data_IF_288707745556
#
_entry.id   IF_288707745556
#
_cell.length_a   1.000
_cell.length_b   1.000
_cell.length_c   1.000
_cell.angle_alpha   90.00
_cell.angle_beta   90.00
_cell.angle_gamma   90.00
#
_symmetry.space_group_name_H-M   'P 1'
#
loop_
_entity.id
_entity.type
_entity.pdbx_description
1 polymer ?
#
# COMPACT_ATOMS: atom_id res chain seq x y z
N UNK A 1 3.21 -48.91 -15.86
CA UNK A 1 3.81 -47.70 -16.66
C UNK A 1 5.07 -47.31 -15.90
N UNK A 2 5.97 -46.93 -16.60
CA UNK A 2 7.46 -46.82 -16.50
C UNK A 2 7.67 -45.36 -16.99
N UNK A 3 8.13 -44.10 -16.60
CA UNK A 3 9.07 -42.96 -17.01
C UNK A 3 9.39 -41.88 -16.39
N UNK A 4 10.57 -41.64 -15.37
CA UNK A 4 11.72 -41.63 -15.41
C UNK A 4 12.64 -40.30 -15.56
N UNK A 5 12.38 -39.18 -14.91
CA UNK A 5 13.04 -37.96 -14.69
C UNK A 5 14.40 -38.03 -15.11
N UNK A 6 14.60 -37.07 -16.02
CA UNK A 6 15.85 -36.76 -16.80
C UNK A 6 16.49 -35.47 -16.30
N UNK A 7 17.38 -35.20 -15.28
CA UNK A 7 18.25 -34.43 -15.41
C UNK A 7 19.34 -33.79 -16.39
N UNK A 8 18.79 -32.73 -16.70
CA UNK A 8 20.50 -32.96 -17.75
C UNK A 8 21.21 -31.61 -17.19
N UNK A 9 22.92 -32.03 -17.04
CA UNK A 9 23.82 -31.31 -16.47
C UNK A 9 24.36 -30.79 -18.06
N UNK A 10 24.32 -29.74 -18.47
CA UNK A 10 25.36 -29.02 -18.91
C UNK A 10 27.09 -28.81 -18.52
N UNK A 11 27.84 -28.97 -18.58
CA UNK A 11 29.34 -28.77 -18.67
C UNK A 11 30.16 -28.00 -19.63
N UNK A 12 30.48 -27.03 -19.67
CA UNK A 12 31.44 -26.55 -20.01
C UNK A 12 31.90 -26.49 -21.69
N UNK A 13 32.50 -25.28 -22.19
CA UNK A 13 33.66 -25.12 -22.76
C UNK A 13 34.23 -23.31 -23.14
N UNK A 14 34.85 -23.43 -22.83
CA UNK A 14 36.43 -22.49 -23.40
C UNK A 14 36.70 -22.22 -24.50
N UNK A 15 36.82 -20.67 -24.74
CA UNK A 15 38.33 -20.55 -24.96
C UNK A 15 38.24 -18.88 -25.44
N UNK A 16 39.01 -17.74 -24.85
CA UNK A 16 40.35 -17.95 -25.07
C UNK A 16 40.83 -17.12 -26.31
N UNK A 17 41.11 -16.19 -26.44
CA UNK A 17 41.59 -15.16 -27.59
C UNK A 17 42.82 -13.79 -27.24
N UNK A 18 43.53 -13.68 -27.28
CA UNK A 18 44.73 -13.07 -27.00
C UNK A 18 44.88 -11.45 -27.20
N UNK A 19 45.73 -10.68 -27.06
CA UNK A 19 45.71 -9.63 -27.10
C UNK A 19 46.55 -9.27 -28.18
N UNK A 20 47.38 -7.20 -28.46
CA UNK A 20 48.30 -6.70 -29.04
C UNK A 20 47.48 -6.19 -30.51
N UNK A 21 47.87 -3.97 -30.29
CA UNK A 21 48.18 -3.69 -29.78
C UNK A 21 48.05 -2.25 -31.16
N UNK A 22 48.27 -1.12 -30.58
CA UNK A 22 49.49 0.27 -30.89
C UNK A 22 48.60 1.18 -32.04
N UNK A 23 48.33 2.21 -31.51
CA UNK A 23 49.07 3.30 -31.93
C UNK A 23 48.81 4.00 -33.59
N UNK A 24 47.77 5.03 -33.91
CA UNK A 24 48.12 5.91 -34.18
C UNK A 24 47.72 6.68 -35.38
N UNK A 25 47.41 8.02 -35.60
CA UNK A 25 47.02 9.23 -36.65
C UNK A 25 45.66 9.63 -36.99
N UNK A 26 45.46 10.50 -36.68
CA UNK A 26 44.68 11.62 -37.43
C UNK A 26 43.78 11.27 -38.51
N UNK A 27 42.60 11.44 -39.16
CA UNK A 27 42.46 12.41 -39.98
C UNK A 27 41.12 13.09 -40.12
N UNK A 28 40.27 14.15 -39.89
CA UNK A 28 39.07 14.65 -40.42
C UNK A 28 38.08 14.63 -39.91
N UNK A 29 36.81 15.06 -39.53
CA UNK A 29 35.52 15.60 -38.76
C UNK A 29 35.13 15.14 -40.31
N UNK A 30 33.47 15.06 -40.58
CA UNK A 30 32.64 14.96 -40.75
C UNK A 30 31.28 15.79 -39.86
N UNK A 31 30.33 17.52 -39.27
CA UNK A 31 30.10 17.21 -38.38
C UNK A 31 28.72 16.70 -39.03
N UNK A 32 28.23 15.88 -38.52
CA UNK A 32 27.08 14.91 -38.45
C UNK A 32 26.01 15.56 -37.49
N UNK A 33 24.90 15.84 -37.48
CA UNK A 33 23.85 16.24 -36.69
C UNK A 33 23.29 15.31 -36.11
N UNK A 34 23.55 14.59 -34.76
CA UNK A 34 22.86 13.31 -34.05
C UNK A 34 22.08 14.63 -33.30
N UNK A 35 20.78 14.42 -33.46
CA UNK A 35 19.78 14.44 -32.63
C UNK A 35 19.67 14.35 -31.48
N UNK A 36 20.09 15.14 -30.45
CA UNK A 36 19.63 14.97 -29.23
C UNK A 36 18.93 14.05 -28.71
N UNK A 37 19.39 12.55 -28.47
CA UNK A 37 18.00 12.18 -27.40
C UNK A 37 17.57 12.69 -26.27
N UNK A 38 16.14 13.54 -26.48
CA UNK A 38 15.89 14.26 -25.07
C UNK A 38 15.90 13.80 -24.17
N UNK A 39 17.04 13.24 -23.41
CA UNK A 39 16.27 12.79 -22.18
C UNK A 39 15.83 13.38 -21.00
N UNK A 40 14.52 12.82 -21.93
CA UNK A 40 13.17 13.60 -20.75
C UNK A 40 13.08 12.66 -19.43
N UNK A 41 13.92 13.43 -18.50
CA UNK A 41 13.95 12.82 -17.22
C UNK A 41 12.55 13.12 -17.10
N UNK A 42 11.80 11.99 -16.87
CA UNK A 42 10.15 12.26 -16.27
C UNK A 42 11.09 12.79 -14.64
N UNK A 43 10.74 14.13 -14.43
CA UNK A 43 11.26 14.39 -13.12
C UNK A 43 10.00 13.57 -12.09
N UNK A 44 10.05 12.41 -11.51
CA UNK A 44 8.77 12.26 -10.74
C UNK A 44 8.56 13.24 -9.75
N UNK A 45 7.34 13.88 -10.23
CA UNK A 45 7.26 15.30 -9.20
C UNK A 45 7.08 14.81 -7.82
N UNK A 46 7.99 15.28 -7.00
CA UNK A 46 7.69 15.23 -5.56
C UNK A 46 6.80 14.79 -4.50
N UNK A 47 5.74 13.71 -4.40
CA UNK A 47 4.66 13.14 -3.54
C UNK A 47 4.05 14.53 -3.21
N UNK A 48 2.73 15.01 -3.29
CA UNK A 48 2.29 15.78 -2.53
C UNK A 48 2.39 15.72 -0.94
N UNK A 49 2.93 16.31 -0.14
CA UNK A 49 2.83 15.69 1.17
C UNK A 49 1.56 15.53 2.09
N UNK A 50 1.76 14.62 2.92
CA UNK A 50 0.60 14.51 3.62
C UNK A 50 -0.69 15.63 3.91
N UNK A 51 -1.82 15.55 3.99
CA UNK A 51 -2.57 16.58 4.41
C UNK A 51 -2.40 16.77 6.26
N UNK A 52 -2.70 18.08 6.45
CA UNK A 52 -2.62 18.06 7.97
C UNK A 52 -1.87 17.40 8.87
N UNK A 53 -1.58 17.16 9.90
CA UNK A 53 -1.24 16.77 11.33
C UNK A 53 -1.05 15.38 11.35
N UNK A 54 0.06 14.28 11.47
CA UNK A 54 0.12 13.11 12.21
C UNK A 54 -0.70 12.74 13.03
N UNK A 55 -1.88 11.90 12.77
CA UNK A 55 -2.58 11.15 14.16
C UNK A 55 -2.81 9.95 14.14
N UNK A 56 -3.20 9.38 15.10
CA UNK A 56 -3.41 8.09 15.09
C UNK A 56 -4.57 7.35 14.71
N UNK A 57 -5.55 6.31 14.30
CA UNK A 57 -6.51 6.01 13.60
C UNK A 57 -7.42 5.49 14.86
N UNK A 58 -9.01 5.92 14.67
CA UNK A 58 -9.61 5.75 15.66
C UNK A 58 -9.39 6.47 17.00
N UNK A 59 -8.46 7.43 17.25
CA UNK A 59 -8.69 8.72 18.16
C UNK A 59 -9.78 9.86 18.02
N UNK A 60 -9.68 10.33 19.09
CA UNK A 60 -10.77 11.27 18.96
C UNK A 60 -10.57 12.21 18.45
N UNK A 61 -11.21 12.81 17.65
CA UNK A 61 -10.74 14.47 16.62
C UNK A 61 -11.90 15.61 16.91
N UNK A 62 -11.05 16.86 17.19
CA UNK A 62 -11.87 18.03 17.53
C UNK A 62 -12.80 18.35 16.28
N UNK A 63 -12.46 18.19 15.23
CA UNK A 63 -12.90 19.32 13.81
C UNK A 63 -13.97 18.33 12.79
N UNK A 64 -15.04 18.50 12.74
CA UNK A 64 -15.48 17.44 11.73
C UNK A 64 -15.10 18.18 10.07
N UNK A 65 -15.22 17.18 9.84
CA UNK A 65 -14.68 17.04 8.36
C UNK A 65 -12.75 17.78 8.22
N UNK A 66 -12.04 17.90 9.18
CA UNK A 66 -10.86 18.45 9.28
C UNK A 66 -10.29 16.85 8.43
N UNK A 67 -9.23 16.70 7.28
CA UNK A 67 -7.80 15.90 6.64
C UNK A 67 -6.57 15.64 7.87
N UNK A 68 -6.54 14.63 8.01
CA UNK A 68 -4.83 14.53 8.80
C UNK A 68 -4.06 13.27 7.94
N UNK A 69 -3.20 12.89 8.68
CA UNK A 69 -2.49 11.48 8.14
C UNK A 69 -1.86 10.80 8.99
N UNK A 70 -1.71 9.21 8.61
CA UNK A 70 -1.33 8.71 9.63
C UNK A 70 0.27 8.08 9.13
N UNK A 71 0.81 7.83 10.40
CA UNK A 71 2.53 7.38 10.20
C UNK A 71 3.00 6.61 9.22
N UNK A 72 1.92 5.61 8.11
CA UNK A 72 2.22 5.45 6.72
C UNK A 72 1.90 6.08 6.03
N UNK A 73 1.48 7.35 6.37
CA UNK A 73 1.18 8.45 4.78
C UNK A 73 -0.25 8.15 4.38
N UNK A 74 -0.88 8.01 4.73
CA UNK A 74 -2.64 7.56 4.40
C UNK A 74 -3.38 8.47 5.32
N UNK A 75 -4.27 8.86 4.39
CA UNK A 75 -5.12 10.03 4.79
C UNK A 75 -6.42 9.32 5.12
N UNK A 76 -6.93 10.75 6.30
CA UNK A 76 -7.78 9.96 7.29
C UNK A 76 -8.53 11.36 7.47
N UNK A 77 -9.86 10.99 7.94
CA UNK A 77 -10.88 12.15 8.14
C UNK A 77 -11.58 12.00 9.49
N UNK A 78 -11.85 13.58 9.91
CA UNK A 78 -12.59 13.89 11.22
C UNK A 78 -13.84 13.35 11.42
N UNK A 79 -14.42 12.35 11.57
CA UNK A 79 -15.69 11.31 10.66
C UNK A 79 -16.44 11.50 11.83
N UNK A 80 -17.84 11.83 11.65
CA UNK A 80 -18.76 11.64 12.92
C UNK A 80 -19.30 10.33 13.19
N UNK A 81 -19.34 9.84 14.83
CA UNK A 81 -20.06 8.65 14.73
C UNK A 81 -21.38 8.78 14.77
N UNK A 82 -22.38 8.06 14.14
CA UNK A 82 -24.25 8.07 14.37
C UNK A 82 -24.62 7.98 15.67
N UNK A 83 -25.50 8.59 16.26
CA UNK A 83 -26.40 8.83 17.35
C UNK A 83 -25.86 9.15 18.36
N UNK A 84 -24.05 9.81 18.05
CA UNK A 84 -23.64 10.66 19.29
C UNK A 84 -22.88 11.83 18.81
N UNK A 85 -22.20 12.39 19.70
CA UNK A 85 -21.44 13.86 19.76
C UNK A 85 -20.02 13.25 19.62
N UNK A 86 -19.17 12.02 19.07
CA UNK A 86 -18.30 12.07 19.01
C UNK A 86 -17.73 12.20 17.74
N UNK A 87 -16.47 12.11 17.45
CA UNK A 87 -15.92 12.52 16.04
C UNK A 87 -14.48 11.61 16.51
N UNK A 88 -14.18 10.99 15.85
CA UNK A 88 -12.93 10.11 15.40
C UNK A 88 -12.15 10.11 14.42
N UNK A 89 -11.32 9.98 14.10
CA UNK A 89 -10.39 9.86 12.95
C UNK A 89 -10.57 8.51 12.14
N UNK A 90 -11.05 8.59 10.86
CA UNK A 90 -11.38 7.51 9.90
C UNK A 90 -10.75 7.42 8.79
N UNK A 91 -10.86 6.17 8.23
CA UNK A 91 -9.85 6.08 6.52
C UNK A 91 -11.77 6.61 5.88
N UNK A 92 -12.49 6.56 6.32
CA UNK A 92 -13.53 6.89 5.42
C UNK A 92 -14.34 8.33 6.08
N UNK A 93 -14.92 9.69 5.37
CA UNK A 93 -15.47 10.63 4.91
C UNK A 93 -17.01 10.48 5.58
N UNK A 94 -17.63 9.34 5.55
CA UNK A 94 -18.77 9.03 6.44
C UNK A 94 -19.43 8.83 7.04
N UNK A 95 -20.65 8.93 7.82
CA UNK A 95 -20.72 8.53 9.41
C UNK A 95 -20.75 7.55 10.06
N UNK A 96 -19.71 7.29 10.67
CA UNK A 96 -19.27 5.82 11.77
C UNK A 96 -20.87 5.30 12.02
N UNK A 97 -21.18 3.84 11.35
CA UNK A 97 -22.43 3.25 12.42
C UNK A 97 -22.13 3.44 13.81
N UNK A 98 -21.31 2.82 14.15
CA UNK A 98 -20.40 2.74 15.39
C UNK A 98 -19.11 3.04 16.22
N UNK A 99 -19.17 3.27 17.37
CA UNK A 99 -17.73 3.84 17.51
C UNK A 99 -17.26 2.87 17.87
N UNK A 100 -15.27 3.13 16.97
CA UNK A 100 -14.54 1.90 17.42
C UNK A 100 -14.17 2.14 18.85
N UNK A 101 -13.90 3.30 19.16
CA UNK A 101 -13.55 2.66 20.91
C UNK A 101 -14.48 1.89 21.80
N UNK A 102 -15.62 1.76 21.36
CA UNK A 102 -16.78 1.15 22.28
C UNK A 102 -16.99 -0.20 21.75
N UNK A 103 -15.83 -1.00 21.04
CA UNK A 103 -15.61 -2.46 20.32
C UNK A 103 -15.81 -3.46 21.90
N UNK A 104 -15.22 -3.52 22.87
CA UNK A 104 -15.43 -4.52 23.79
C UNK A 104 -14.44 -5.26 23.39
N UNK A 105 -13.67 -5.39 22.41
CA UNK A 105 -12.33 -6.16 22.50
C UNK A 105 -10.98 -5.35 22.05
N UNK A 106 -9.93 -6.47 22.05
CA UNK A 106 -8.92 -5.67 21.35
C UNK A 106 -8.18 -6.60 20.27
N UNK A 107 -7.54 -5.88 19.40
CA UNK A 107 -6.59 -6.59 18.23
C UNK A 107 -5.67 -6.31 18.14
N UNK A 108 -4.63 -7.18 18.14
CA UNK A 108 -2.98 -7.51 18.74
C UNK A 108 -2.22 -8.51 17.47
N UNK A 109 -1.21 -7.85 16.68
CA UNK A 109 -1.04 -9.36 15.74
C UNK A 109 -1.39 -9.96 14.75
N UNK A 110 -2.61 -9.50 13.99
CA UNK A 110 -3.50 -10.12 13.37
C UNK A 110 -4.70 -10.72 14.29
N UNK A 111 -4.73 -10.90 15.23
CA UNK A 111 -6.11 -11.46 15.93
C UNK A 111 -6.46 -10.14 16.69
N UNK A 112 -8.25 -10.57 17.03
CA UNK A 112 -8.84 -9.68 17.97
C UNK A 112 -9.61 -10.84 18.69
N UNK A 113 -9.58 -10.14 19.80
CA UNK A 113 -9.88 -10.86 21.50
C UNK A 113 -10.81 -10.36 22.43
N UNK A 114 -11.79 -11.06 22.97
CA UNK A 114 -12.60 -10.45 23.77
C UNK A 114 -11.83 -10.70 25.24
N UNK A 115 -12.06 -9.57 26.19
CA UNK A 115 -11.56 -9.60 27.59
C UNK A 115 -11.36 -11.08 28.48
N UNK A 116 -12.29 -11.89 27.85
CA UNK A 116 -11.98 -12.99 28.59
C UNK A 116 -10.74 -14.53 28.03
N UNK A 117 -10.39 -14.08 26.51
CA UNK A 117 -9.24 -14.07 25.92
C UNK A 117 -9.84 -14.99 24.55
N UNK A 118 -11.43 -15.06 24.22
CA UNK A 118 -12.04 -16.24 23.26
C UNK A 118 -11.64 -14.83 22.10
N UNK A 119 -11.44 -15.66 20.38
CA UNK A 119 -11.77 -14.71 19.33
C UNK A 119 -12.70 -14.41 19.26
N UNK A 120 -12.56 -13.23 18.55
CA UNK A 120 -13.92 -11.93 17.46
C UNK A 120 -14.01 -12.92 16.68
N UNK A 121 -15.37 -12.73 16.65
CA UNK A 121 -15.84 -13.21 15.42
C UNK A 121 -15.54 -12.60 14.23
N UNK A 122 -16.15 -12.97 12.88
CA UNK A 122 -15.51 -11.63 11.65
C UNK A 122 -16.67 -11.15 11.79
N UNK A 123 -17.32 -11.19 11.93
CA UNK A 123 -18.57 -10.49 11.35
C UNK A 123 -19.55 -9.61 13.09
N UNK A 124 -18.60 -9.33 14.11
CA UNK A 124 -18.27 -8.41 15.03
C UNK A 124 -17.42 -7.16 15.17
N UNK A 125 -16.47 -7.90 14.02
CA UNK A 125 -14.87 -7.17 14.06
C UNK A 125 -15.50 -6.23 12.83
N UNK A 126 -14.87 -4.73 12.92
CA UNK A 126 -15.20 -3.78 12.07
C UNK A 126 -13.98 -4.09 11.22
N UNK A 127 -13.04 -4.80 11.29
CA UNK A 127 -11.94 -4.72 9.81
C UNK A 127 -11.10 -3.68 9.53
N UNK A 128 -11.08 -3.39 8.39
CA UNK A 128 -9.93 -2.71 8.03
C UNK A 128 -10.05 -1.36 8.43
N UNK A 129 -11.46 -0.91 8.53
CA UNK A 129 -11.99 0.85 8.44
C UNK A 129 -11.50 1.14 10.07
N UNK A 130 -11.39 0.05 10.83
CA UNK A 130 -10.34 0.29 12.33
C UNK A 130 -8.93 0.24 12.55
N UNK A 131 -8.48 -0.01 11.17
CA UNK A 131 -7.22 -0.83 11.41
C UNK A 131 -7.14 -2.57 11.80
N UNK A 132 -8.11 -3.03 11.97
CA UNK A 132 -8.28 -3.86 12.27
C UNK A 132 -7.87 -5.21 10.89
N UNK A 133 -7.43 -6.41 11.30
CA UNK A 133 -7.18 -7.27 10.37
C UNK A 133 -8.61 -7.47 8.95
N UNK A 134 -8.22 -8.01 7.82
CA UNK A 134 -9.50 -8.13 6.94
C UNK A 134 -10.63 -8.85 8.12
N UNK A 135 -12.13 -8.78 7.84
CA UNK A 135 -13.46 -9.45 7.78
C UNK A 135 -12.94 -10.36 6.98
N UNK A 136 -13.90 -11.59 6.67
CA UNK A 136 -14.56 -12.38 5.64
C UNK A 136 -14.69 -11.14 4.44
N UNK A 137 -15.59 -10.69 5.43
CA UNK A 137 -16.70 -9.27 4.25
C UNK A 137 -15.13 -8.50 3.04
N UNK A 138 -14.56 -8.11 3.92
CA UNK A 138 -13.04 -7.61 3.24
C UNK A 138 -12.38 -8.43 2.37
N UNK A 139 -12.43 -9.56 2.73
CA UNK A 139 -11.77 -10.30 1.80
C UNK A 139 -12.59 -10.63 0.79
N UNK A 140 -13.93 -11.07 0.59
CA UNK A 140 -14.27 -11.71 -0.24
C UNK A 140 -15.10 -10.62 -1.34
N UNK A 141 -15.15 -9.66 -0.62
CA UNK A 141 -15.54 -7.86 -1.79
C UNK A 141 -14.20 -7.56 -2.64
N UNK A 142 -12.88 -7.95 -1.50
CA UNK A 142 -12.04 -7.43 -2.68
C UNK A 142 -11.31 -6.15 -2.17
N UNK A 143 -12.03 -5.21 -1.06
CA UNK A 143 -11.77 -4.39 -0.25
C UNK A 143 -10.24 -4.38 0.46
N UNK A 144 -9.99 -5.63 0.84
CA UNK A 144 -8.79 -5.63 1.45
C UNK A 144 -7.85 -5.70 0.76
N UNK A 145 -7.40 -6.44 -0.60
CA UNK A 145 -6.58 -6.27 -1.70
C UNK A 145 -6.81 -4.85 -2.54
N UNK A 146 -7.75 -3.99 -2.45
CA UNK A 146 -7.39 -2.67 -2.82
C UNK A 146 -6.69 -1.82 -2.13
N UNK A 147 -7.21 -2.18 -0.81
CA UNK A 147 -6.47 -1.25 0.52
C UNK A 147 -4.93 -1.28 0.46
N UNK A 148 -4.59 -3.21 0.67
CA UNK A 148 -3.25 -3.28 0.58
C UNK A 148 -2.50 -2.96 -0.58
N UNK A 149 -3.17 -2.87 -1.93
CA UNK A 149 -2.49 -2.43 -3.11
C UNK A 149 -2.06 -0.41 -2.66
N UNK A 150 -2.74 0.46 -1.82
CA UNK A 150 -2.19 1.11 -1.49
C UNK A 150 -3.20 2.18 -2.29
N UNK A 151 -4.37 1.89 -2.44
CA UNK A 151 -5.46 2.54 -2.99
C UNK A 151 -5.73 2.85 -1.59
N UNK A 152 -6.46 4.69 -1.94
CA UNK A 152 -7.57 4.84 -0.51
C UNK A 152 -8.51 4.28 -0.26
N UNK A 153 -9.03 3.99 0.72
CA UNK A 153 -10.01 3.57 1.67
C UNK A 153 -11.49 3.77 0.58
N UNK A 154 -11.55 4.76 0.76
CA UNK A 154 -12.73 5.69 -0.34
C UNK A 154 -13.16 5.09 -1.69
N UNK A 155 -12.13 5.41 -2.45
CA UNK A 155 -12.09 4.55 -4.04
C UNK A 155 -12.31 2.88 -3.81
N UNK A 156 -11.60 2.20 -2.64
CA UNK A 156 -11.70 0.78 -2.30
C UNK A 156 -13.52 0.47 -2.52
N UNK A 157 -13.88 1.17 -1.80
CA UNK A 157 -15.34 1.43 -1.23
C UNK A 157 -16.35 1.28 -2.11
N UNK A 158 -16.15 2.45 -3.07
CA UNK A 158 -16.54 2.94 -3.93
C UNK A 158 -16.27 1.57 -5.70
N UNK A 159 -15.24 0.73 -5.37
CA UNK A 159 -15.49 0.17 -6.35
C UNK A 159 -16.44 -1.02 -6.23
N UNK A 160 -16.63 -1.98 -4.62
CA UNK A 160 -17.57 -2.47 -4.32
C UNK A 160 -18.83 -2.67 -3.98
N UNK A 161 -19.18 -1.27 -3.95
CA UNK A 161 -20.77 -0.87 -3.89
C UNK A 161 -21.54 -0.84 -5.08
#
# INVERSE_FOLDING_TARGET
>A
MPTAVRRRKFRALTTGITAIAALSALVMAPVTAAASPGAWSAARSPAAAPPGPEVSLNDYCPDRGADAHLADGRTVYCTPVQGTDALVWSYSRGPLTRDPNTRGYTCDDGRCRFPDGSDVPGYQRCGILCGEPPTSGDVQSGLADCFEAGTPFEECERRIR
#
